data_IF_550131492897
#
_entry.id   IF_550131492897
#
_cell.length_a   1.000
_cell.length_b   1.000
_cell.length_c   1.000
_cell.angle_alpha   90.00
_cell.angle_beta   90.00
_cell.angle_gamma   90.00
#
_symmetry.space_group_name_H-M   'P 1'
#
loop_
_entity.id
_entity.type
_entity.pdbx_description
1 polymer ?
#
# COMPACT_ATOMS: atom_id res chain seq x y z
N UNK A 1 -11.54 -16.66 -21.53
CA UNK A 1 -13.21 -16.43 -21.07
C UNK A 1 -13.61 -15.05 -21.02
N UNK A 2 -14.58 -14.67 -21.82
CA UNK A 2 -15.49 -13.40 -21.91
C UNK A 2 -15.18 -12.85 -20.28
N UNK A 3 -14.87 -11.32 -20.10
CA UNK A 3 -14.97 -10.68 -19.07
C UNK A 3 -16.59 -10.85 -18.26
N UNK A 4 -17.32 -10.56 -18.84
CA UNK A 4 -18.60 -10.24 -18.54
C UNK A 4 -19.37 -11.89 -18.37
N UNK A 5 -18.81 -13.18 -19.33
CA UNK A 5 -18.85 -13.96 -18.76
C UNK A 5 -18.38 -14.80 -17.29
N UNK A 6 -17.17 -14.29 -17.15
CA UNK A 6 -16.58 -14.56 -16.03
C UNK A 6 -17.51 -13.79 -14.99
N UNK A 7 -18.13 -12.84 -14.88
CA UNK A 7 -18.29 -12.04 -13.96
C UNK A 7 -19.81 -12.61 -13.77
N UNK A 8 -20.72 -12.92 -14.80
CA UNK A 8 -21.87 -13.46 -14.65
C UNK A 8 -21.78 -14.73 -14.12
N UNK A 9 -20.84 -15.44 -14.21
CA UNK A 9 -20.38 -16.92 -13.50
C UNK A 9 -20.30 -16.70 -11.79
N UNK A 10 -18.85 -16.10 -11.49
CA UNK A 10 -19.16 -15.65 -10.40
C UNK A 10 -20.15 -14.98 -9.50
N UNK A 11 -21.07 -13.85 -10.25
CA UNK A 11 -22.52 -13.63 -9.07
C UNK A 11 -22.97 -14.97 -9.04
N UNK A 12 -23.53 -15.69 -10.45
CA UNK A 12 -24.47 -17.03 -10.14
C UNK A 12 -23.86 -18.21 -9.18
N UNK A 13 -23.00 -18.26 -9.14
CA UNK A 13 -21.97 -19.12 -8.23
C UNK A 13 -21.73 -19.08 -6.62
N UNK A 14 -21.92 -17.51 -6.49
CA UNK A 14 -21.81 -16.64 -5.19
C UNK A 14 -20.06 -16.43 -4.95
N UNK A 15 -19.93 -16.15 -5.72
CA UNK A 15 -18.59 -15.32 -5.03
C UNK A 15 -18.40 -14.03 -5.30
N UNK A 16 -18.53 -13.34 -5.93
CA UNK A 16 -18.94 -11.82 -5.51
C UNK A 16 -20.18 -11.27 -6.39
N UNK A 17 -20.70 -10.47 -4.99
CA UNK A 17 -21.88 -9.94 -5.11
C UNK A 17 -22.08 -7.96 -5.02
N UNK A 18 -22.60 -7.19 -6.07
CA UNK A 18 -22.62 -6.14 -4.84
C UNK A 18 -23.59 -5.86 -3.75
N UNK A 19 -22.95 -5.45 -2.84
CA UNK A 19 -23.43 -4.77 -1.14
C UNK A 19 -24.73 -3.69 -1.62
N UNK A 20 -25.67 -4.14 -0.87
CA UNK A 20 -27.11 -3.33 -0.45
C UNK A 20 -27.73 -3.24 -1.93
N UNK A 21 -28.08 -4.49 -2.66
CA UNK A 21 -28.44 -4.63 -3.95
C UNK A 21 -30.02 -3.95 -3.95
N UNK A 22 -30.68 -4.68 -3.11
CA UNK A 22 -32.25 -4.28 -2.51
C UNK A 22 -32.68 -2.76 -2.32
N UNK A 23 -31.56 -2.08 -1.91
CA UNK A 23 -31.98 -0.46 -1.79
C UNK A 23 -30.52 0.24 -3.00
N UNK A 24 -30.62 -0.54 -3.71
CA UNK A 24 -30.28 0.37 -5.07
C UNK A 24 -28.70 0.26 -4.90
N UNK A 25 -28.45 -0.34 -3.95
CA UNK A 25 -26.49 -0.74 -4.16
C UNK A 25 -25.66 0.86 -3.82
N UNK A 26 -24.22 0.44 -3.67
CA UNK A 26 -23.27 1.66 -2.97
C UNK A 26 -22.31 1.44 -3.64
N UNK A 27 -21.71 1.20 -4.86
CA UNK A 27 -20.04 1.35 -5.75
C UNK A 27 -19.16 1.53 -4.20
N UNK A 28 -18.22 0.41 -4.86
CA UNK A 28 -17.16 -0.18 -3.99
C UNK A 28 -17.53 -0.70 -2.56
N UNK A 29 -18.41 -1.19 -2.33
CA UNK A 29 -18.80 -2.33 -1.84
C UNK A 29 -19.08 -3.44 -2.00
N UNK A 30 -18.79 -4.79 -1.64
CA UNK A 30 -18.55 -5.94 -2.50
C UNK A 30 -19.12 -6.91 -1.14
N UNK A 31 -20.00 -7.91 -1.22
CA UNK A 31 -20.05 -9.18 -0.57
C UNK A 31 -19.75 -10.50 -1.26
N UNK A 32 -18.96 -10.68 -0.32
CA UNK A 32 -18.87 -12.21 -0.80
C UNK A 32 -19.62 -13.66 -0.30
N UNK A 33 -20.05 -13.50 -1.52
CA UNK A 33 -21.23 -14.81 -1.51
C UNK A 33 -20.40 -16.24 -0.78
N UNK A 34 -21.70 -17.41 -0.52
CA UNK A 34 -20.75 -18.64 0.55
C UNK A 34 -19.69 -19.15 -0.08
N UNK A 35 -18.78 -19.24 -1.97
CA UNK A 35 -17.99 -19.75 -2.35
C UNK A 35 -17.11 -18.81 -2.27
N UNK A 36 -17.65 -17.61 -2.72
CA UNK A 36 -15.95 -16.07 -2.46
C UNK A 36 -15.65 -16.21 -0.98
N UNK A 37 -16.84 -16.21 0.05
CA UNK A 37 -16.18 -16.11 1.49
C UNK A 37 -15.65 -17.24 1.78
N UNK A 38 -15.50 -18.38 1.00
CA UNK A 38 -14.13 -19.41 1.26
C UNK A 38 -13.29 -19.62 1.19
N UNK A 39 -13.39 -19.01 -0.72
CA UNK A 39 -12.32 -18.79 -1.01
C UNK A 39 -11.20 -17.52 -0.66
N UNK A 40 -11.88 -16.79 -0.32
CA UNK A 40 -11.16 -15.65 0.83
C UNK A 40 -10.70 -16.00 2.04
N UNK A 41 -11.30 -16.94 2.58
CA UNK A 41 -10.70 -17.06 3.67
C UNK A 41 -9.49 -18.37 3.75
N UNK A 42 -9.50 -19.20 2.13
CA UNK A 42 -8.39 -20.12 2.28
C UNK A 42 -7.20 -19.11 1.64
N UNK A 43 -7.28 -18.21 0.70
CA UNK A 43 -6.70 -17.19 0.31
C UNK A 43 -5.24 -16.55 1.81
N UNK A 44 -6.21 -15.63 2.48
CA UNK A 44 -5.62 -15.43 4.08
C UNK A 44 -5.13 -16.61 4.88
N UNK A 45 -5.46 -17.95 4.46
CA UNK A 45 -5.29 -18.95 5.39
C UNK A 45 -3.49 -19.02 5.11
N UNK A 46 -3.51 -18.94 3.45
CA UNK A 46 -2.34 -19.34 3.12
C UNK A 46 -1.57 -18.49 3.63
N UNK A 47 -1.61 -16.90 3.22
CA UNK A 47 -1.39 -15.50 3.37
C UNK A 47 -0.64 -16.25 4.96
N UNK A 48 -1.18 -16.16 6.27
CA UNK A 48 -0.90 -16.44 7.17
C UNK A 48 0.39 -17.93 7.62
N UNK A 49 -0.46 -18.91 6.52
CA UNK A 49 0.90 -19.92 6.75
C UNK A 49 2.05 -19.52 6.36
N UNK A 50 2.35 -18.43 5.22
CA UNK A 50 3.74 -17.92 4.87
C UNK A 50 4.44 -17.17 5.83
N UNK A 51 3.85 -16.22 6.13
CA UNK A 51 4.29 -15.12 7.50
C UNK A 51 4.72 -15.55 8.95
N UNK A 52 3.00 -16.26 9.40
CA UNK A 52 2.96 -16.81 10.99
C UNK A 52 3.73 -17.84 10.81
N UNK A 53 3.72 -18.89 10.13
CA UNK A 53 4.23 -20.23 10.94
C UNK A 53 5.64 -20.54 9.51
N UNK A 54 5.80 -20.03 8.20
CA UNK A 54 6.72 -20.08 7.32
C UNK A 54 8.05 -18.93 8.33
N UNK A 55 7.73 -17.26 8.19
CA UNK A 55 8.67 -16.39 8.45
C UNK A 55 8.83 -16.27 10.50
N UNK A 56 8.13 -16.86 10.89
CA UNK A 56 8.11 -16.87 12.08
C UNK A 56 7.66 -15.39 12.86
N UNK A 57 6.70 -14.75 12.09
CA UNK A 57 6.53 -13.43 12.37
C UNK A 57 5.05 -13.54 13.24
N UNK A 58 4.64 -12.53 14.23
CA UNK A 58 3.44 -12.41 15.13
C UNK A 58 2.26 -11.96 14.60
N UNK A 59 1.02 -12.59 14.63
CA UNK A 59 -0.44 -11.98 13.95
C UNK A 59 -0.41 -10.94 15.43
N UNK A 60 -1.22 -9.93 14.96
CA UNK A 60 -2.01 -8.63 16.20
C UNK A 60 -2.95 -8.25 15.36
N UNK A 61 -4.70 -7.79 16.30
CA UNK A 61 -5.43 -7.32 16.10
C UNK A 61 -5.64 -6.33 16.49
N UNK A 62 -5.60 -4.92 15.56
CA UNK A 62 -6.00 -3.94 16.32
C UNK A 62 -7.52 -3.26 15.81
N UNK A 63 -7.60 -2.20 16.78
CA UNK A 63 -9.49 -1.58 16.07
C UNK A 63 -8.92 -0.89 14.17
N UNK A 64 -10.20 -0.89 13.80
CA UNK A 64 -10.88 -0.34 12.59
C UNK A 64 -10.53 1.48 12.70
N UNK A 65 -11.12 1.68 14.02
CA UNK A 65 -11.36 3.07 14.19
C UNK A 65 -9.99 3.52 14.78
N UNK A 66 -9.44 4.63 14.29
CA UNK A 66 -8.19 5.66 14.69
C UNK A 66 -8.49 6.87 15.22
N UNK A 67 -7.85 7.66 16.11
CA UNK A 67 -8.15 8.68 16.32
C UNK A 67 -7.86 9.46 15.19
N UNK A 68 -7.64 10.66 14.95
CA UNK A 68 -7.28 11.83 14.56
C UNK A 68 -5.58 12.39 14.47
N UNK A 69 -5.45 12.31 15.72
CA UNK A 69 -3.81 12.52 16.20
C UNK A 69 -2.93 11.33 15.21
N UNK A 70 -2.83 9.97 15.78
CA UNK A 70 -2.41 9.01 15.07
C UNK A 70 -2.31 8.91 13.36
N UNK A 71 -3.77 9.25 13.20
CA UNK A 71 -3.06 9.68 11.68
C UNK A 71 -2.47 10.61 10.90
N UNK A 72 -2.72 11.93 11.68
CA UNK A 72 -2.01 13.35 11.75
C UNK A 72 -0.19 12.69 11.79
N UNK A 73 -0.30 11.87 12.46
CA UNK A 73 1.38 11.43 13.36
C UNK A 73 1.61 10.37 11.70
N UNK A 74 0.77 9.82 11.10
CA UNK A 74 1.28 9.59 9.90
C UNK A 74 1.57 9.79 8.94
N UNK A 75 1.05 11.45 8.84
CA UNK A 75 0.77 11.92 7.44
C UNK A 75 -0.45 11.75 6.63
N UNK A 76 -1.42 10.52 6.83
CA UNK A 76 -1.94 10.75 6.14
C UNK A 76 -3.29 11.73 6.28
N UNK A 77 -3.53 12.19 7.57
CA UNK A 77 -4.33 13.62 7.35
C UNK A 77 -4.41 14.72 6.46
N UNK A 78 -3.15 15.21 6.51
CA UNK A 78 -2.57 15.98 5.50
C UNK A 78 -2.41 15.35 3.64
N UNK A 79 -1.89 13.77 3.97
CA UNK A 79 -1.16 14.23 2.18
C UNK A 79 -2.51 12.89 1.38
N UNK A 80 -3.39 12.16 2.46
CA UNK A 80 -4.31 11.44 1.88
C UNK A 80 -5.45 12.04 1.13
N UNK A 81 -4.98 12.41 -0.01
CA UNK A 81 -6.18 13.06 -0.78
C UNK A 81 -6.01 13.16 -2.21
N UNK A 82 -6.70 13.05 -2.70
CA UNK A 82 -7.42 12.57 -4.58
C UNK A 82 -7.66 14.59 -4.61
N UNK A 83 -6.89 14.33 -6.21
CA UNK A 83 -7.06 15.73 -6.95
C UNK A 83 -8.38 15.69 -7.54
N UNK A 84 -9.48 16.43 -7.47
CA UNK A 84 -10.96 16.26 -7.70
C UNK A 84 -11.20 17.91 -8.31
N UNK A 85 -12.13 17.53 -9.47
CA UNK A 85 -13.15 18.66 -10.00
C UNK A 85 -14.58 17.80 -10.26
N UNK A 86 -15.31 18.51 -10.42
CA UNK A 86 -16.58 18.96 -10.47
C UNK A 86 -17.31 19.56 -11.47
N UNK A 87 -18.03 18.70 -12.68
CA UNK A 87 -18.90 19.30 -13.53
C UNK A 87 -20.16 20.28 -13.21
N UNK A 88 -19.47 21.92 -13.60
CA UNK A 88 -20.62 23.39 -13.26
C UNK A 88 -22.09 22.43 -13.21
N UNK A 89 -22.53 21.35 -14.60
CA UNK A 89 -24.02 21.53 -15.19
C UNK A 89 -24.42 20.69 -14.71
N UNK A 90 -23.86 19.25 -14.54
CA UNK A 90 -24.43 18.34 -14.20
C UNK A 90 -24.50 17.92 -12.37
N UNK A 91 -23.08 18.44 -11.85
CA UNK A 91 -23.03 18.19 -10.60
C UNK A 91 -21.71 16.70 -10.51
N UNK A 92 -21.87 15.92 -11.63
CA UNK A 92 -20.92 15.04 -11.01
C UNK A 92 -19.07 15.20 -11.15
N UNK A 93 -18.62 14.70 -10.23
CA UNK A 93 -17.33 14.68 -9.76
C UNK A 93 -16.23 13.63 -10.32
N UNK A 94 -15.26 14.02 -10.36
CA UNK A 94 -14.26 13.47 -10.96
C UNK A 94 -12.76 13.29 -10.71
N UNK A 95 -12.44 12.36 -10.01
CA UNK A 95 -10.96 11.80 -9.94
C UNK A 95 -9.82 12.96 -11.47
N UNK A 96 -9.39 14.52 -11.14
CA UNK A 96 -9.50 15.14 -11.89
C UNK A 96 -7.89 14.79 -12.82
N UNK A 97 -7.15 13.89 -12.47
CA UNK A 97 -6.04 13.02 -12.49
C UNK A 97 -6.49 12.14 -13.79
N UNK A 98 -7.37 11.17 -13.55
CA UNK A 98 -7.62 10.44 -14.54
C UNK A 98 -8.70 11.08 -15.59
N UNK A 99 -9.61 12.46 -15.43
CA UNK A 99 -10.28 12.75 -16.34
C UNK A 99 -9.31 13.09 -17.22
N UNK A 100 -7.35 13.83 -17.11
CA UNK A 100 -6.89 14.48 -18.08
C UNK A 100 -6.16 13.00 -18.67
N UNK A 101 -5.94 12.09 -17.82
CA UNK A 101 -5.33 10.72 -18.28
C UNK A 101 -5.96 10.61 -19.59
N UNK A 102 -7.17 10.42 -19.21
CA UNK A 102 -8.33 9.62 -20.10
C UNK A 102 -8.33 10.79 -21.60
N UNK A 103 -8.21 11.91 -21.35
CA UNK A 103 -8.12 13.03 -22.50
C UNK A 103 -7.15 13.44 -23.13
N UNK A 104 -5.71 12.86 -22.79
CA UNK A 104 -4.72 13.55 -23.55
C UNK A 104 -3.59 12.38 -23.42
N UNK A 105 -3.94 11.24 -22.49
CA UNK A 105 -2.93 9.81 -23.05
C UNK A 105 -1.67 9.96 -21.97
N UNK A 106 -1.75 11.08 -21.20
CA UNK A 106 -0.56 11.11 -20.06
C UNK A 106 -0.74 11.12 -19.12
N UNK A 107 0.18 10.50 -18.27
CA UNK A 107 -0.20 10.65 -16.29
C UNK A 107 0.51 11.68 -16.32
N UNK A 108 -0.56 12.31 -15.32
CA UNK A 108 -0.60 13.79 -14.84
C UNK A 108 -0.81 13.38 -13.12
N UNK A 109 -0.52 11.99 -12.40
CA UNK A 109 -0.97 11.97 -10.92
C UNK A 109 0.08 12.39 -10.05
N UNK A 110 1.63 12.89 -10.59
CA UNK A 110 2.38 13.24 -9.74
C UNK A 110 2.18 14.84 -10.03
N UNK A 111 1.55 15.73 -10.79
CA UNK A 111 1.46 17.24 -10.93
C UNK A 111 0.80 18.35 -9.76
N UNK A 112 1.02 19.26 -9.87
CA UNK A 112 0.43 20.56 -8.19
C UNK A 112 -1.48 20.40 -9.33
N UNK A 113 -2.20 20.86 -8.41
CA UNK A 113 -3.55 20.91 -8.55
C UNK A 113 -3.47 22.20 -9.85
N UNK A 114 -2.68 22.99 -9.67
CA UNK A 114 -2.57 24.19 -10.41
C UNK A 114 -2.27 23.92 -11.95
N UNK A 115 -0.97 23.21 -11.83
CA UNK A 115 -0.80 22.48 -13.28
C UNK A 115 -1.92 21.48 -14.01
N UNK A 116 -2.45 20.79 -12.94
CA UNK A 116 -3.40 20.05 -13.98
C UNK A 116 -4.77 20.98 -14.37
N UNK A 117 -5.26 21.89 -13.85
CA UNK A 117 -5.82 23.12 -13.58
C UNK A 117 -5.81 23.84 -15.32
N UNK A 118 -4.54 23.82 -15.69
CA UNK A 118 -4.24 24.74 -16.98
C UNK A 118 -4.03 23.52 -17.96
N UNK A 119 -3.45 22.52 -17.58
CA UNK A 119 -3.73 21.01 -18.96
C UNK A 119 -5.47 21.11 -19.03
N UNK A 120 -5.76 21.12 -18.08
CA UNK A 120 -7.89 21.15 -18.47
C UNK A 120 -7.61 22.46 -19.41
N UNK A 121 -7.76 23.68 -19.26
CA UNK A 121 -7.92 24.95 -19.70
C UNK A 121 -7.24 24.79 -20.72
N UNK A 122 -5.97 24.10 -21.27
CA UNK A 122 -5.45 24.16 -22.78
C UNK A 122 -5.81 23.36 -23.59
N UNK A 123 -6.45 22.16 -23.54
CA UNK A 123 -6.48 21.04 -23.83
C UNK A 123 -8.07 20.76 -24.03
N UNK A 124 -9.30 22.44 -23.28
CA UNK A 124 -10.51 22.24 -22.93
C UNK A 124 -10.96 21.03 -22.59
N UNK A 125 -11.08 20.33 -21.91
CA UNK A 125 -11.29 19.07 -21.35
C UNK A 125 -12.20 19.20 -20.50
N UNK A 126 -13.70 18.70 -20.82
CA UNK A 126 -14.75 18.67 -20.31
C UNK A 126 -15.34 17.57 -19.68
N UNK A 127 -16.53 17.67 -19.28
CA UNK A 127 -17.05 16.53 -18.77
C UNK A 127 -17.63 15.36 -19.40
N UNK A 128 -17.48 14.24 -19.23
CA UNK A 128 -17.34 13.00 -20.15
C UNK A 128 -18.92 12.55 -19.87
N UNK A 129 -20.04 13.34 -19.19
CA UNK A 129 -21.17 12.84 -18.91
C UNK A 129 -22.00 13.74 -19.77
N UNK A 130 -22.13 15.17 -19.78
CA UNK A 130 -22.61 16.39 -20.48
C UNK A 130 -21.44 17.32 -21.07
N UNK A 131 -20.85 17.01 -21.17
CA UNK A 131 -19.62 18.36 -22.52
C UNK A 131 -19.81 19.57 -21.26
N UNK A 132 -20.23 19.69 -20.20
CA UNK A 132 -20.27 21.21 -19.21
C UNK A 132 -18.68 21.03 -18.58
N UNK A 133 -18.45 22.21 -18.55
CA UNK A 133 -17.08 23.32 -18.13
C UNK A 133 -16.91 22.59 -16.60
N UNK A 134 -15.72 21.85 -16.56
CA UNK A 134 -14.93 21.78 -14.96
C UNK A 134 -14.60 22.74 -14.27
N UNK A 135 -15.40 22.55 -13.11
CA UNK A 135 -14.47 23.48 -11.85
C UNK A 135 -12.84 23.25 -11.89
N UNK A 136 -12.45 24.52 -11.03
CA UNK A 136 -11.03 23.92 -10.58
C UNK A 136 -10.51 22.89 -9.61
N UNK A 137 -9.51 22.57 -9.79
CA UNK A 137 -9.37 21.44 -9.22
C UNK A 137 -9.28 21.53 -7.46
N UNK A 138 -9.29 20.86 -6.82
CA UNK A 138 -9.32 20.73 -5.06
C UNK A 138 -8.78 19.34 -4.49
N UNK A 139 -7.90 19.36 -2.89
CA UNK A 139 -8.11 18.29 -2.51
C UNK A 139 -8.93 17.27 -1.73
N UNK A 140 -9.42 16.56 -1.46
CA UNK A 140 -10.14 15.63 -1.07
C UNK A 140 -9.76 14.54 -0.39
N UNK A 141 -9.83 14.41 1.02
CA UNK A 141 -9.10 13.31 1.99
C UNK A 141 -10.29 12.37 1.80
N UNK A 142 -9.56 11.14 1.09
CA UNK A 142 -9.83 9.76 1.14
C UNK A 142 -10.63 9.05 2.32
N UNK A 143 -10.04 9.46 3.78
CA UNK A 143 -10.74 8.90 4.71
C UNK A 143 -11.92 8.73 5.39
N UNK A 144 -12.56 7.57 5.46
CA UNK A 144 -14.04 7.45 6.44
C UNK A 144 -13.75 8.61 7.58
N UNK A 145 -14.28 9.64 7.68
CA UNK A 145 -14.37 10.18 9.10
C UNK A 145 -15.29 9.59 9.45
N UNK A 146 -15.58 9.72 11.32
CA UNK A 146 -16.52 9.24 12.05
C UNK A 146 -16.12 10.35 13.42
N UNK A 147 -17.02 9.91 14.41
CA UNK A 147 -16.90 10.99 15.92
C UNK A 147 -16.52 9.57 16.70
N UNK A 148 -15.86 9.97 17.71
CA UNK A 148 -15.76 8.59 18.71
C UNK A 148 -16.24 9.27 20.24
N UNK A 149 -17.22 8.78 20.32
CA UNK A 149 -17.99 8.90 21.71
C UNK A 149 -19.16 9.87 21.57
N UNK A 150 -20.13 9.52 21.96
CA UNK A 150 -21.17 10.25 22.39
C UNK A 150 -21.62 11.97 22.54
N UNK A 151 -20.72 12.29 22.62
CA UNK A 151 -20.38 14.22 22.56
C UNK A 151 -19.76 15.16 21.73
N UNK A 152 -19.42 14.10 20.69
CA UNK A 152 -18.90 14.26 19.04
C UNK A 152 -17.81 15.01 19.33
N UNK A 153 -16.96 15.00 20.34
CA UNK A 153 -15.50 15.79 20.78
C UNK A 153 -14.82 15.29 20.22
N UNK A 154 -14.36 13.82 19.41
CA UNK A 154 -12.95 13.34 19.44
C UNK A 154 -13.39 13.00 17.82
N UNK A 155 -12.69 13.49 16.88
CA UNK A 155 -12.76 12.74 15.63
C UNK A 155 -11.88 11.58 15.02
N UNK A 156 -12.45 10.61 14.84
CA UNK A 156 -11.84 9.52 14.43
C UNK A 156 -11.95 9.13 12.60
N UNK A 157 -11.12 8.22 12.44
CA UNK A 157 -11.35 7.41 10.94
C UNK A 157 -11.19 6.70 10.78
N UNK A 158 -11.75 5.89 9.85
CA UNK A 158 -11.34 4.16 9.60
C UNK A 158 -10.28 4.33 8.97
N UNK A 159 -9.32 3.47 9.61
CA UNK A 159 -8.36 3.38 9.12
C UNK A 159 -7.90 3.05 7.36
N UNK A 160 -7.12 3.84 6.84
CA UNK A 160 -7.06 3.89 5.64
C UNK A 160 -5.67 2.28 5.20
N UNK A 161 -5.19 1.89 5.93
CA UNK A 161 -4.07 0.90 6.23
C UNK A 161 -4.01 0.16 7.54
N UNK A 162 -3.28 -1.30 7.73
CA UNK A 162 -3.55 -1.78 8.86
C UNK A 162 -2.34 -1.62 9.46
N UNK A 163 -0.72 -1.22 9.08
CA UNK A 163 0.18 -0.79 9.06
C UNK A 163 0.40 0.08 10.46
N UNK A 164 -0.42 1.11 10.89
CA UNK A 164 0.15 2.39 11.37
C UNK A 164 -0.60 1.37 13.21
N UNK A 165 -1.54 0.08 12.93
CA UNK A 165 -1.70 -0.90 14.03
C UNK A 165 -0.36 -1.21 15.09
N UNK A 166 0.62 -1.22 13.68
CA UNK A 166 1.54 -2.38 14.20
C UNK A 166 2.11 -1.44 14.75
N UNK A 167 2.45 -0.38 14.39
CA UNK A 167 4.10 1.16 14.52
C UNK A 167 3.25 1.43 15.94
N UNK A 168 2.07 1.82 16.65
CA UNK A 168 1.73 2.33 17.79
C UNK A 168 1.84 1.42 19.05
N UNK A 169 1.92 0.11 18.46
CA UNK A 169 2.21 -1.08 19.43
C UNK A 169 4.21 -1.35 19.27
N UNK A 170 4.75 -0.85 18.93
CA UNK A 170 6.08 -1.27 18.31
C UNK A 170 6.38 -1.28 19.76
N UNK A 171 6.80 -0.56 20.85
CA UNK A 171 7.28 -0.75 22.00
C UNK A 171 6.37 -2.12 23.06
N UNK A 172 5.44 -2.20 22.50
CA UNK A 172 5.39 -3.79 23.46
C UNK A 172 5.70 -4.91 22.36
N UNK A 173 5.92 -4.81 20.93
CA UNK A 173 5.99 -6.11 20.43
C UNK A 173 7.98 -6.01 20.40
N UNK A 174 8.77 -4.87 20.77
CA UNK A 174 9.93 -4.68 20.73
C UNK A 174 9.94 -5.88 21.86
N UNK A 175 9.84 -5.38 23.42
CA UNK A 175 9.36 -6.48 24.55
C UNK A 175 9.32 -7.45 24.56
N UNK A 176 8.49 -7.74 23.26
CA UNK A 176 7.87 -9.39 23.15
C UNK A 176 8.83 -9.99 22.73
N UNK A 177 9.66 -9.64 21.44
CA UNK A 177 10.87 -10.21 20.75
C UNK A 177 12.02 -9.79 21.85
N UNK A 178 11.97 -9.23 23.20
CA UNK A 178 13.06 -9.30 23.65
C UNK A 178 14.23 -8.11 23.40
N UNK A 179 13.86 -7.33 22.41
CA UNK A 179 14.93 -5.91 21.69
C UNK A 179 15.69 -6.81 20.73
N UNK A 180 15.00 -8.03 20.42
CA UNK A 180 16.29 -8.52 19.27
C UNK A 180 15.68 -8.27 18.12
N UNK A 181 16.29 -7.87 17.07
CA UNK A 181 16.14 -7.48 15.58
C UNK A 181 16.78 -8.67 14.71
N UNK A 182 16.56 -9.00 13.69
CA UNK A 182 14.74 -8.83 13.08
C UNK A 182 13.69 -9.61 13.62
N UNK A 183 13.01 -8.53 13.54
CA UNK A 183 11.36 -9.22 14.20
C UNK A 183 10.31 -8.71 12.65
N UNK A 184 9.47 -9.46 13.07
CA UNK A 184 7.97 -9.49 12.23
C UNK A 184 6.33 -9.64 12.76
N UNK A 185 6.23 -8.58 12.69
CA UNK A 185 4.43 -8.82 13.05
C UNK A 185 3.73 -8.32 11.89
N UNK A 186 2.48 -9.19 12.06
CA UNK A 186 1.55 -9.16 10.90
C UNK A 186 0.07 -9.03 11.40
N UNK A 187 -0.99 -8.34 10.29
CA UNK A 187 -2.20 -7.72 10.42
C UNK A 187 -2.58 -8.30 9.46
N UNK A 188 -3.86 -8.96 9.63
CA UNK A 188 -4.88 -9.40 8.60
C UNK A 188 -6.11 -8.43 8.90
N UNK A 189 -6.40 -7.70 8.44
CA UNK A 189 -8.05 -7.05 8.82
C UNK A 189 -8.38 -6.21 7.39
N UNK A 190 -9.90 -5.41 7.94
CA UNK A 190 -10.22 -4.63 7.24
C UNK A 190 -9.63 -3.22 7.22
N UNK A 191 -9.98 -2.54 5.83
CA UNK A 191 -9.30 -1.13 5.64
C UNK A 191 -9.96 -0.05 4.73
N UNK A 192 -10.09 1.21 4.76
CA UNK A 192 -10.81 1.89 4.08
C UNK A 192 -10.32 2.77 3.71
N UNK A 193 -11.02 3.13 2.32
CA UNK A 193 -10.68 4.48 1.60
C UNK A 193 -12.24 4.86 0.77
N UNK A 194 -11.99 5.95 0.82
CA UNK A 194 -12.94 6.74 0.58
C UNK A 194 -13.56 7.16 -0.92
N UNK A 195 -12.86 6.02 -1.62
CA UNK A 195 -12.89 5.79 -3.27
C UNK A 195 -14.05 6.82 -3.94
N UNK A 196 -13.37 7.66 -4.72
CA UNK A 196 -14.47 8.62 -5.39
C UNK A 196 -14.80 8.71 -6.30
N UNK A 197 -14.52 7.44 -7.25
CA UNK A 197 -15.13 6.34 -8.05
C UNK A 197 -14.73 5.21 -8.60
N UNK A 198 -15.45 4.49 -7.47
CA UNK A 198 -14.97 2.88 -7.55
C UNK A 198 -15.34 2.11 -8.75
N UNK A 199 -14.64 2.07 -9.90
CA UNK A 199 -14.58 1.03 -10.97
C UNK A 199 -13.95 -0.01 -10.75
N UNK A 200 -14.18 -0.86 -12.19
CA UNK A 200 -13.80 -2.00 -12.27
C UNK A 200 -14.06 -3.14 -11.07
N UNK A 201 -15.10 -3.48 -10.41
CA UNK A 201 -15.05 -4.13 -9.28
C UNK A 201 -14.43 -4.88 -8.16
N UNK A 202 -13.73 -5.58 -8.01
CA UNK A 202 -13.24 -6.16 -6.64
C UNK A 202 -11.44 -5.08 -6.82
N UNK A 203 -11.33 -4.40 -8.08
CA UNK A 203 -10.15 -3.85 -7.79
C UNK A 203 -9.86 -2.69 -7.14
N UNK A 204 -10.87 -1.78 -7.23
CA UNK A 204 -11.20 -0.55 -6.77
C UNK A 204 -12.34 -0.59 -5.57
N UNK A 205 -11.78 -0.69 -4.40
CA UNK A 205 -13.20 -0.95 -3.42
C UNK A 205 -13.22 -0.14 -2.26
N UNK A 206 -14.14 0.50 -1.42
CA UNK A 206 -14.01 1.15 -0.75
C UNK A 206 -13.78 0.81 1.04
N UNK A 207 -13.85 -0.56 0.87
CA UNK A 207 -13.69 -1.19 1.87
C UNK A 207 -13.14 -2.75 1.14
N UNK A 208 -12.08 -2.73 1.60
CA UNK A 208 -11.29 -4.19 1.61
C UNK A 208 -10.57 -4.65 2.63
N UNK A 209 -10.66 -5.72 2.49
CA UNK A 209 -9.14 -6.43 3.78
C UNK A 209 -7.71 -6.41 3.25
N UNK A 210 -6.90 -6.12 3.57
CA UNK A 210 -5.27 -6.37 3.75
C UNK A 210 -5.06 -7.11 4.36
N UNK A 211 -3.73 -7.66 4.30
CA UNK A 211 -2.48 -8.49 4.74
C UNK A 211 -1.32 -7.53 4.63
N UNK A 212 -1.03 -7.11 6.12
CA UNK A 212 -0.08 -6.62 6.25
C UNK A 212 1.45 -7.13 6.52
N UNK A 213 2.65 -7.35 6.83
CA UNK A 213 3.68 -7.32 7.23
C UNK A 213 4.74 -6.48 7.46
N UNK A 214 4.84 -5.87 9.21
CA UNK A 214 5.69 -4.91 8.91
C UNK A 214 6.87 -5.75 9.71
N UNK A 215 8.36 -5.77 8.74
CA UNK A 215 9.48 -6.14 9.40
C UNK A 215 10.48 -5.37 9.48
N UNK A 216 10.82 -4.94 10.98
CA UNK A 216 12.04 -4.76 11.85
C UNK A 216 13.45 -5.06 11.72
N UNK A 217 14.17 -4.22 10.83
CA UNK A 217 15.59 -4.84 10.58
C UNK A 217 16.42 -3.57 11.13
N UNK A 218 17.89 -4.25 11.53
CA UNK A 218 19.00 -3.31 12.04
C UNK A 218 19.16 -2.08 10.79
N UNK A 219 18.92 -0.88 10.49
CA UNK A 219 19.08 -0.23 9.28
C UNK A 219 20.98 -0.47 8.86
N UNK A 220 21.68 -0.94 10.12
CA UNK A 220 22.99 -1.22 9.55
C UNK A 220 23.14 -2.43 8.87
N UNK A 221 22.06 -3.72 9.01
CA UNK A 221 22.24 -5.27 9.07
C UNK A 221 20.55 -5.09 8.35
N UNK A 222 20.29 -5.47 6.48
CA UNK A 222 19.15 -5.79 6.44
C UNK A 222 19.23 -7.25 5.26
N UNK A 223 19.96 -8.17 6.14
CA UNK A 223 20.39 -9.46 5.47
C UNK A 223 19.17 -10.21 5.69
N UNK A 224 18.85 -11.63 5.30
CA UNK A 224 17.89 -12.53 5.79
C UNK A 224 18.17 -13.93 5.50
N UNK A 225 18.38 -14.90 6.76
CA UNK A 225 18.95 -15.81 6.80
C UNK A 225 18.82 -16.91 5.56
N UNK A 226 17.52 -16.86 5.17
CA UNK A 226 16.77 -17.66 3.78
C UNK A 226 17.60 -16.98 3.01
N UNK A 227 18.24 -15.70 2.58
CA UNK A 227 19.03 -15.33 0.81
C UNK A 227 19.39 -16.36 0.32
N UNK A 228 20.22 -17.43 0.95
CA UNK A 228 20.93 -18.93 -0.02
C UNK A 228 20.12 -19.14 -0.41
N UNK A 229 18.66 -19.64 -0.01
CA UNK A 229 17.72 -20.46 -0.69
C UNK A 229 16.93 -19.66 -2.05
N UNK A 230 17.67 -18.68 -2.03
CA UNK A 230 17.14 -17.73 -3.25
C UNK A 230 17.86 -17.14 -4.07
N UNK A 231 18.93 -17.41 -3.97
CA UNK A 231 20.37 -16.45 -4.46
C UNK A 231 20.21 -16.92 -6.09
N UNK A 232 19.30 -17.84 -6.65
CA UNK A 232 19.93 -18.60 -8.23
C UNK A 232 18.32 -18.00 -8.49
N UNK A 233 17.33 -17.61 -8.01
CA UNK A 233 15.80 -17.35 -8.01
C UNK A 233 15.96 -16.31 -9.44
N UNK A 234 15.41 -16.50 -10.60
CA UNK A 234 15.01 -15.77 -11.65
C UNK A 234 14.02 -14.89 -11.57
N UNK A 235 14.29 -13.37 -11.16
CA UNK A 235 13.36 -12.71 -11.06
C UNK A 235 13.09 -11.29 -12.65
N UNK A 236 11.80 -11.18 -12.51
CA UNK A 236 11.71 -10.40 -13.73
C UNK A 236 11.29 -9.12 -13.55
N UNK A 237 12.05 -8.09 -13.33
CA UNK A 237 12.17 -6.89 -12.82
C UNK A 237 12.26 -5.94 -13.67
N UNK A 238 11.17 -4.88 -13.42
CA UNK A 238 10.87 -3.96 -14.00
C UNK A 238 11.44 -2.46 -13.36
N UNK A 239 12.71 -2.12 -13.22
CA UNK A 239 13.28 -1.29 -12.57
C UNK A 239 12.75 -0.07 -12.54
N UNK A 240 13.35 1.10 -11.63
CA UNK A 240 13.05 2.37 -12.51
C UNK A 240 14.21 2.58 -13.78
N UNK A 241 15.42 2.22 -13.50
CA UNK A 241 15.77 2.45 -15.30
C UNK A 241 14.98 1.62 -16.47
N UNK A 242 15.02 0.54 -16.19
CA UNK A 242 13.52 -0.29 -17.64
C UNK A 242 12.79 0.65 -17.89
N UNK A 243 12.15 1.25 -16.92
CA UNK A 243 10.92 2.32 -17.17
C UNK A 243 11.10 3.51 -17.63
N UNK A 244 12.31 4.22 -17.45
CA UNK A 244 12.97 5.65 -17.55
C UNK A 244 13.33 5.65 -19.48
N UNK A 245 13.86 4.51 -19.23
CA UNK A 245 14.20 4.05 -20.85
C UNK A 245 12.82 3.20 -21.94
N UNK A 246 11.71 3.24 -21.60
CA UNK A 246 11.17 2.06 -21.98
C UNK A 246 11.35 0.50 -22.83
N UNK A 247 11.98 0.09 -21.85
CA UNK A 247 12.95 -1.14 -22.02
C UNK A 247 12.52 -2.20 -21.54
N UNK A 248 12.20 -3.42 -22.03
CA UNK A 248 11.26 -4.77 -21.54
C UNK A 248 11.81 -5.10 -20.14
N UNK A 249 10.92 -5.63 -19.05
CA UNK A 249 11.62 -6.48 -17.71
C UNK A 249 13.26 -7.18 -18.07
N UNK A 250 14.08 -7.04 -17.32
CA UNK A 250 15.10 -7.91 -17.15
C UNK A 250 14.70 -9.20 -16.20
N UNK A 251 15.03 -10.36 -16.92
CA UNK A 251 15.20 -11.73 -16.26
C UNK A 251 16.58 -11.73 -15.69
N UNK A 252 16.44 -11.89 -14.59
CA UNK A 252 17.74 -11.40 -13.24
C UNK A 252 17.62 -12.62 -12.23
N UNK A 253 18.87 -13.39 -12.16
CA UNK A 253 18.61 -13.96 -10.74
C UNK A 253 19.11 -13.20 -9.83
N UNK A 254 18.70 -13.72 -8.81
CA UNK A 254 18.16 -12.38 -6.88
C UNK A 254 19.74 -12.11 -6.69
N UNK A 255 20.56 -12.98 -6.69
CA UNK A 255 22.13 -12.56 -6.55
C UNK A 255 22.83 -11.17 -7.15
N UNK A 256 22.08 -11.70 -8.79
CA UNK A 256 23.21 -10.78 -9.59
C UNK A 256 22.38 -9.05 -9.60
N UNK A 257 20.86 -9.58 -9.17
CA UNK A 257 20.63 -8.38 -8.92
C UNK A 257 20.66 -7.37 -7.93
N UNK A 258 20.96 -8.06 -6.81
CA UNK A 258 21.36 -7.40 -5.86
C UNK A 258 23.05 -6.83 -5.88
N UNK A 259 23.99 -7.46 -6.57
CA UNK A 259 25.17 -7.00 -6.91
C UNK A 259 25.24 -6.01 -8.03
N UNK A 260 24.49 -5.87 -9.00
CA UNK A 260 24.20 -4.98 -9.45
C UNK A 260 23.82 -3.70 -8.96
N UNK A 261 22.89 -3.81 -7.75
CA UNK A 261 22.66 -2.78 -6.96
C UNK A 261 20.99 -1.93 -7.68
N UNK A 262 20.34 -3.22 -8.21
CA UNK A 262 19.12 -3.05 -8.68
C UNK A 262 18.12 -3.08 -7.89
N UNK A 263 18.13 -3.90 -6.69
CA UNK A 263 17.37 -4.00 -5.84
C UNK A 263 18.46 -3.68 -4.58
N UNK A 264 17.83 -2.93 -3.27
CA UNK A 264 18.59 -2.05 -2.71
C UNK A 264 19.19 -3.44 -1.59
N UNK A 265 18.57 -4.31 -0.87
CA UNK A 265 18.66 -5.42 -0.31
C UNK A 265 18.15 -6.25 -0.06
N UNK A 266 18.71 -7.63 0.78
CA UNK A 266 18.45 -8.67 0.60
C UNK A 266 17.51 -9.54 1.28
N UNK A 267 16.83 -7.87 1.81
CA UNK A 267 15.33 -9.00 2.29
C UNK A 267 14.26 -8.26 1.43
N UNK A 268 14.63 -7.03 0.88
CA UNK A 268 13.91 -6.69 -0.07
C UNK A 268 13.04 -7.80 -1.21
N UNK A 269 14.70 -8.01 -1.58
CA UNK A 269 14.81 -8.81 -2.62
C UNK A 269 14.07 -10.84 -2.01
N UNK A 270 14.10 -10.97 -1.29
CA UNK A 270 13.52 -11.95 -0.93
C UNK A 270 12.04 -11.95 -0.24
N UNK A 271 11.49 -10.56 -0.06
CA UNK A 271 10.04 -10.39 0.30
C UNK A 271 9.29 -10.33 -1.27
N UNK A 272 10.51 -10.16 -2.43
CA UNK A 272 9.57 -10.24 -3.66
C UNK A 272 9.76 -11.89 -3.99
N UNK A 273 10.73 -12.10 -3.60
CA UNK A 273 10.64 -13.91 -3.94
C UNK A 273 9.11 -14.52 -3.39
N UNK A 274 9.05 -13.78 -2.24
CA UNK A 274 7.93 -14.60 -1.04
C UNK A 274 6.39 -14.30 -1.51
N UNK A 275 6.85 -12.78 -2.07
CA UNK A 275 5.32 -12.05 -3.31
C UNK A 275 5.22 -13.14 -4.06
N UNK A 276 6.00 -13.57 -4.81
CA UNK A 276 5.39 -14.26 -6.36
C UNK A 276 5.38 -15.61 -5.93
N UNK A 277 6.04 -16.30 -4.82
CA UNK A 277 5.49 -17.60 -4.18
C UNK A 277 3.99 -17.89 -3.98
N UNK A 278 3.72 -17.15 -3.18
CA UNK A 278 2.34 -17.24 -2.93
C UNK A 278 1.71 -16.83 -3.37
N UNK A 279 1.43 -15.84 -4.69
CA UNK A 279 0.43 -15.37 -6.00
C UNK A 279 0.90 -17.03 -6.95
N UNK A 280 1.88 -17.38 -7.33
CA UNK A 280 2.27 -18.85 -7.74
C UNK A 280 1.37 -19.75 -7.22
N UNK A 281 1.41 -19.92 -5.59
CA UNK A 281 0.43 -20.81 -4.52
C UNK A 281 -0.96 -20.75 -4.54
N UNK A 282 -1.67 -19.68 -4.74
CA UNK A 282 -2.72 -19.28 -5.57
C UNK A 282 -2.98 -19.54 -6.60
N UNK A 283 -2.51 -19.71 -7.29
CA UNK A 283 -3.18 -20.12 -9.10
C UNK A 283 -2.78 -18.82 -10.02
N UNK A 284 -1.61 -17.92 -9.62
CA UNK A 284 -1.87 -16.51 -10.24
C UNK A 284 -0.25 -16.94 -11.32
N UNK A 285 -0.17 -17.37 -12.31
CA UNK A 285 0.82 -17.92 -13.28
C UNK A 285 1.92 -16.71 -13.15
N UNK A 286 3.09 -17.15 -13.00
CA UNK A 286 4.38 -16.55 -13.62
C UNK A 286 4.34 -15.38 -14.77
N UNK A 287 3.83 -15.88 -15.75
CA UNK A 287 3.61 -14.84 -17.21
C UNK A 287 3.01 -14.17 -17.49
N UNK A 288 2.17 -14.15 -15.72
CA UNK A 288 1.31 -12.72 -15.59
C UNK A 288 1.57 -12.31 -14.36
N UNK A 289 3.46 -12.13 -13.74
CA UNK A 289 3.47 -11.36 -13.08
C UNK A 289 4.78 -10.76 -13.63
N UNK A 290 4.58 -8.94 -12.94
CA UNK A 290 6.23 -8.82 -12.81
C UNK A 290 6.06 -8.01 -11.69
N UNK A 291 7.27 -7.52 -11.58
CA UNK A 291 8.00 -6.29 -10.20
C UNK A 291 8.34 -4.69 -10.71
N UNK A 292 7.22 -3.95 -10.24
CA UNK A 292 7.73 -2.96 -10.46
C UNK A 292 8.10 -1.84 -9.97
N UNK A 293 9.21 -0.93 -10.09
CA UNK A 293 9.75 -0.23 -8.97
C UNK A 293 9.14 0.87 -9.21
N UNK A 294 8.86 1.53 -7.84
CA UNK A 294 8.29 3.08 -8.03
C UNK A 294 9.60 3.70 -8.78
N UNK A 295 8.54 5.13 -9.61
CA UNK A 295 9.83 5.69 -10.03
C UNK A 295 9.99 7.08 -8.87
N UNK A 296 10.99 7.77 -9.50
CA UNK A 296 11.26 9.07 -8.43
C UNK A 296 10.10 10.13 -7.82
N UNK A 297 9.26 10.47 -8.86
CA UNK A 297 8.13 11.32 -8.48
C UNK A 297 6.73 10.15 -7.86
N UNK A 298 6.90 8.97 -7.51
CA UNK A 298 5.86 8.32 -6.95
C UNK A 298 6.03 7.91 -6.08
N UNK A 299 7.93 7.44 -5.85
CA UNK A 299 7.99 7.19 -4.08
C UNK A 299 7.16 7.69 -3.04
N UNK A 300 6.68 7.58 -2.49
CA UNK A 300 5.99 7.87 -1.00
C UNK A 300 7.23 8.57 -0.64
N UNK A 301 6.73 10.23 0.25
CA UNK A 301 8.46 10.79 0.93
C UNK A 301 9.24 9.88 1.95
N UNK A 302 8.79 8.78 2.43
CA UNK A 302 9.43 7.83 3.54
C UNK A 302 9.84 6.89 2.70
N UNK A 303 9.53 6.30 1.51
CA UNK A 303 10.04 5.18 0.75
C UNK A 303 11.89 5.64 0.97
N UNK A 304 12.49 4.34 1.03
CA UNK A 304 13.98 4.42 0.41
C UNK A 304 14.32 3.11 -1.31
N UNK A 305 13.52 2.24 -1.16
CA UNK A 305 13.24 1.78 -2.33
C UNK A 305 11.99 0.81 -2.55
N UNK A 306 10.84 0.97 -3.01
CA UNK A 306 9.63 0.19 -2.98
C UNK A 306 9.12 -0.41 -4.68
N UNK A 307 8.77 -1.30 -4.39
CA UNK A 307 8.38 -2.72 -5.36
C UNK A 307 6.82 -3.08 -5.21
N UNK A 308 6.25 -2.95 -6.71
CA UNK A 308 4.81 -3.42 -6.84
C UNK A 308 4.84 -4.61 -7.48
N UNK A 309 4.04 -5.36 -6.99
CA UNK A 309 3.94 -6.96 -7.52
C UNK A 309 2.47 -6.80 -8.25
N UNK A 310 3.33 -6.32 -9.57
CA UNK A 310 1.57 -6.48 -10.80
C UNK A 310 0.92 -7.82 -10.84
N UNK A 311 -0.09 -8.07 -11.53
CA UNK A 311 -0.36 -8.84 -12.36
C UNK A 311 -1.74 -8.22 -13.42
N UNK A 312 -1.06 -8.93 -14.43
CA UNK A 312 -1.53 -8.41 -15.66
C UNK A 312 -2.99 -9.60 -15.92
N UNK A 313 -3.96 -8.69 -16.41
CA UNK A 313 -5.58 -8.79 -16.56
C UNK A 313 -5.65 -8.76 -17.61
N UNK A 314 -6.60 -9.45 -18.07
CA UNK A 314 -7.40 -9.43 -19.52
C UNK A 314 -7.81 -8.32 -20.10
N UNK A 315 -8.40 -7.34 -18.89
CA UNK A 315 -9.39 -6.45 -19.34
C UNK A 315 -8.42 -5.34 -18.85
N UNK A 316 -7.84 -5.10 -17.88
CA UNK A 316 -7.48 -3.68 -17.24
C UNK A 316 -6.02 -3.57 -17.49
N UNK A 317 -5.41 -4.05 -17.66
CA UNK A 317 -3.91 -4.45 -18.19
C UNK A 317 -3.05 -4.98 -16.66
N UNK A 318 -2.05 -4.19 -16.68
CA UNK A 318 -1.15 -4.11 -15.07
C UNK A 318 -1.67 -3.76 -14.01
N UNK A 319 -1.87 -4.66 -13.42
CA UNK A 319 -3.04 -3.85 -11.77
C UNK A 319 -2.05 -4.50 -10.57
N UNK A 320 -1.35 -2.99 -10.13
CA UNK A 320 -0.84 -3.91 -8.28
C UNK A 320 -2.17 -4.78 -7.81
N UNK A 321 -1.25 -5.36 -6.93
CA UNK A 321 -1.62 -6.73 -5.97
C UNK A 321 -1.18 -6.94 -4.65
N UNK A 322 0.21 -6.37 -4.34
CA UNK A 322 1.23 -6.02 -3.46
C UNK A 322 2.06 -5.79 -3.57
N UNK A 323 2.22 -4.22 -2.81
CA UNK A 323 3.29 -3.27 -2.01
C UNK A 323 4.45 -3.86 -1.55
N UNK A 324 5.33 -3.81 -1.74
CA UNK A 324 7.07 -3.86 -0.86
C UNK A 324 7.88 -2.52 -0.83
N UNK A 325 7.35 -2.01 0.28
CA UNK A 325 8.38 -1.22 0.39
C UNK A 325 9.34 -0.95 1.93
N UNK A 326 10.50 -0.53 1.70
CA UNK A 326 11.36 -0.04 2.84
C UNK A 326 11.38 1.27 3.61
N UNK A 327 10.66 1.50 3.99
CA UNK A 327 10.14 2.83 5.22
C UNK A 327 11.22 3.53 5.42
N UNK A 328 12.28 3.22 5.60
CA UNK A 328 13.28 3.53 6.84
C UNK A 328 12.82 3.59 7.99
N UNK A 329 13.13 4.29 9.27
CA UNK A 329 12.92 5.15 10.08
C UNK A 329 11.57 5.52 10.32
N UNK A 330 10.74 6.39 9.51
CA UNK A 330 9.76 7.09 9.12
C UNK A 330 8.88 6.71 10.50
N UNK A 331 8.22 5.81 10.10
CA UNK A 331 7.10 5.70 10.79
C UNK A 331 6.61 5.86 12.43
N UNK A 332 8.28 4.98 12.42
CA UNK A 332 8.75 5.17 14.27
C UNK A 332 9.16 6.57 14.60
N UNK A 333 9.86 7.30 14.03
CA UNK A 333 10.29 8.23 14.27
C UNK A 333 9.42 9.60 14.12
N UNK A 334 8.38 9.45 13.70
CA UNK A 334 7.35 10.51 12.98
C UNK A 334 6.20 10.07 14.67
N UNK A 335 6.04 8.67 14.99
CA UNK A 335 4.69 8.65 16.40
C UNK A 335 5.83 8.87 17.32
N UNK A 336 6.89 8.55 17.05
CA UNK A 336 7.64 9.01 18.51
C UNK A 336 7.88 10.52 18.47
N UNK A 337 8.00 11.70 18.11
CA UNK A 337 7.61 13.14 17.86
C UNK A 337 6.25 13.04 18.32
N UNK A 338 5.24 12.91 17.97
CA UNK A 338 4.01 13.21 18.10
C UNK A 338 3.60 12.69 19.36
N UNK A 339 3.66 11.37 19.92
CA UNK A 339 3.23 10.80 21.42
C UNK A 339 4.23 10.97 22.62
N UNK A 340 5.28 11.60 22.09
CA UNK A 340 6.60 11.97 22.85
C UNK A 340 6.78 10.11 23.77
N UNK A 341 6.81 9.21 22.78
CA UNK A 341 7.53 8.00 23.35
C UNK A 341 8.39 7.55 22.48
N UNK A 342 9.69 7.00 23.40
CA UNK A 342 10.53 6.89 22.58
C UNK A 342 10.24 5.43 21.96
N UNK A 343 10.54 5.10 20.50
CA UNK A 343 10.45 4.12 19.49
C UNK A 343 11.85 3.65 19.14
N UNK A 344 12.65 3.23 19.72
CA UNK A 344 13.75 2.43 19.42
C UNK A 344 13.78 0.95 19.94
N UNK A 345 14.75 0.46 19.55
CA UNK A 345 15.58 -0.83 19.96
C UNK A 345 16.89 -0.53 20.03
N UNK A 346 17.22 -1.33 21.73
CA UNK A 346 19.24 -1.05 22.17
C UNK A 346 19.53 -1.95 21.43
N UNK A 347 20.69 -1.61 20.62
CA UNK A 347 21.97 -2.43 20.31
C UNK A 347 22.85 -2.27 21.61
N UNK A 348 23.36 -3.28 22.04
CA UNK A 348 24.74 -3.32 22.83
C UNK A 348 25.57 -3.49 21.49
N UNK A 349 26.83 -2.50 22.33
CA UNK A 349 27.83 -2.48 21.59
C UNK A 349 28.90 -3.86 21.77
N UNK A 350 29.51 -4.30 20.98
CA UNK A 350 30.68 -5.59 21.18
C UNK A 350 31.22 -5.14 22.24
N UNK A 351 32.15 -3.83 22.18
CA UNK A 351 33.04 -3.75 23.03
C UNK A 351 32.41 -1.87 23.88
N UNK A 352 32.91 -2.11 25.25
CA UNK A 352 32.32 -0.42 25.51
C UNK A 352 33.26 0.21 25.19
N UNK A 353 32.65 1.01 24.14
CA UNK A 353 32.76 2.50 23.73
C UNK A 353 33.15 3.20 24.42
N UNK A 354 34.36 3.76 25.16
CA UNK A 354 34.71 5.05 25.78
C UNK A 354 34.61 6.37 25.13
N UNK A 355 33.51 7.17 25.66
CA UNK A 355 33.73 8.51 24.55
C UNK A 355 33.94 9.84 25.93
N UNK A 356 35.22 10.44 25.17
CA UNK A 356 35.62 11.86 26.03
C UNK A 356 34.55 12.86 26.01
N UNK A 357 33.78 13.75 26.84
CA UNK A 357 32.75 14.58 26.66
C UNK A 357 33.14 15.82 27.55
N UNK A 358 33.55 16.91 26.68
CA UNK A 358 33.66 18.25 27.86
C UNK A 358 32.18 18.44 28.20
N UNK A 359 31.80 18.74 29.44
CA UNK A 359 30.46 19.14 29.96
C UNK A 359 31.06 20.01 31.17
N UNK A 360 29.97 21.38 31.14
CA UNK A 360 30.54 22.92 31.57
C UNK A 360 29.05 22.23 32.47
N UNK A 361 29.62 22.06 33.97
CA UNK A 361 29.40 22.12 34.84
C UNK A 361 29.03 23.83 35.75
N UNK A 362 27.70 23.91 36.11
CA UNK A 362 27.38 25.27 37.11
C UNK A 362 27.92 25.29 38.36
N UNK A 363 28.49 25.96 38.50
CA UNK A 363 28.88 26.08 40.20
C UNK A 363 27.92 26.47 40.65
#
# INVERSE_FOLDING_TARGET
MNHDKMTNISAKRGFLWPSFEIYSGVSGFTDYGPLGASLKNNIMQKWRKQYVSGEGFYEIEGPTVMPKEVLKASGHVDNFTDPMTKCESCGEVYRADHIIEEAIGQDVESLENSEMDKIVAENNIKCPECGGDLANIWDYNLMFKTEIGAKGNKVGYMRPETAQGIFILFKRLERFFRGKLPFGAVQLGKAYRNEISPRQGVIRLREFTQAEAEIFLDPEDKTTPNFSQIENEILRLNSQEVQENDLEPIEIAAREALDKGIVANEMLIYQLYLARKFLNEIGIPNDALRFRQHLKGEMAHYALDCWDVEVKTDKYGWVEIIGIADRGDYDLSSHSKFSNDELYVFKEYDEPKKVQKTVVKPN
#
